data_IF_482136883504
#
_entry.id   IF_482136883504
#
_cell.length_a   1.000
_cell.length_b   1.000
_cell.length_c   1.000
_cell.angle_alpha   90.00
_cell.angle_beta   90.00
_cell.angle_gamma   90.00
#
_symmetry.space_group_name_H-M   'P 1'
#
loop_
_entity.id
_entity.type
_entity.pdbx_description
1 polymer ?
#
# COMPACT_ATOMS: atom_id res chain seq x y z
N UNK A 1 37.27 1.57 -19.42
CA UNK A 1 36.12 2.20 -19.64
C UNK A 1 34.91 0.97 -18.84
N UNK A 2 34.89 -0.10 -19.65
CA UNK A 2 34.12 -1.21 -19.32
C UNK A 2 33.69 -1.82 -18.08
N UNK A 3 34.72 -2.00 -16.98
CA UNK A 3 35.31 -2.48 -15.67
C UNK A 3 34.50 -1.33 -14.63
N UNK A 4 34.46 0.02 -14.95
CA UNK A 4 33.97 1.40 -14.49
C UNK A 4 32.47 1.26 -14.19
N UNK A 5 31.72 1.01 -15.66
CA UNK A 5 29.99 0.53 -16.08
C UNK A 5 30.27 -0.42 -14.93
N UNK A 6 30.42 -1.68 -15.03
CA UNK A 6 30.61 -3.03 -14.40
C UNK A 6 30.62 -2.48 -13.13
N UNK A 7 31.34 -2.28 -12.16
CA UNK A 7 31.46 -2.18 -10.92
C UNK A 7 30.67 -0.51 -10.61
N UNK A 8 30.19 -0.20 -11.23
CA UNK A 8 29.25 1.23 -10.86
C UNK A 8 27.65 0.17 -10.97
N UNK A 9 27.49 -0.93 -12.33
CA UNK A 9 26.19 -1.75 -12.21
C UNK A 9 25.93 -2.62 -10.84
N UNK A 10 27.30 -3.07 -10.34
CA UNK A 10 27.09 -3.70 -9.20
C UNK A 10 26.98 -3.22 -7.89
N UNK A 11 27.33 -1.84 -8.07
CA UNK A 11 27.06 -1.22 -6.65
C UNK A 11 25.66 -0.80 -6.49
N UNK A 12 24.74 -0.44 -7.86
CA UNK A 12 23.29 -0.23 -7.99
C UNK A 12 22.93 -1.14 -7.26
N UNK A 13 23.01 -2.73 -8.39
CA UNK A 13 22.47 -3.76 -8.10
C UNK A 13 22.55 -4.31 -6.35
N UNK A 14 23.72 -3.95 -5.79
CA UNK A 14 23.35 -4.03 -4.33
C UNK A 14 22.62 -3.17 -3.55
N UNK A 15 22.58 -1.96 -3.97
CA UNK A 15 21.71 -0.81 -3.35
C UNK A 15 20.31 -0.94 -3.60
N UNK A 16 19.73 -1.57 -5.21
CA UNK A 16 18.69 -1.58 -4.99
C UNK A 16 18.00 -2.90 -4.11
N UNK A 17 18.84 -3.83 -3.87
CA UNK A 17 19.22 -5.47 -3.10
C UNK A 17 18.67 -4.98 -1.77
N UNK A 18 19.22 -4.40 -1.22
CA UNK A 18 19.47 -3.42 0.22
C UNK A 18 18.09 -2.98 0.45
N UNK A 19 17.69 -1.88 -0.63
CA UNK A 19 16.05 -1.29 0.00
C UNK A 19 15.12 -2.45 -0.47
N UNK A 20 15.37 -3.07 -1.37
CA UNK A 20 13.93 -3.94 -1.42
C UNK A 20 14.11 -5.01 -0.23
N UNK A 21 15.21 -5.44 0.29
CA UNK A 21 15.21 -6.07 1.97
C UNK A 21 14.75 -5.49 2.96
N UNK A 22 15.31 -3.68 3.14
CA UNK A 22 14.55 -3.51 4.21
C UNK A 22 13.07 -3.14 3.92
N UNK A 23 12.45 -2.45 2.41
CA UNK A 23 10.98 -2.22 2.03
C UNK A 23 10.36 -3.63 3.12
N UNK A 24 10.71 -5.09 2.22
CA UNK A 24 10.36 -6.02 2.83
C UNK A 24 10.39 -6.78 3.97
N UNK A 25 11.03 -6.36 4.66
CA UNK A 25 11.04 -6.46 6.22
C UNK A 25 10.25 -5.41 7.29
N UNK A 26 10.27 -4.46 6.98
CA UNK A 26 9.06 -3.18 7.25
C UNK A 26 7.65 -3.97 6.92
N UNK A 27 7.58 -4.33 6.02
CA UNK A 27 6.27 -4.93 5.23
C UNK A 27 6.12 -6.08 5.99
N UNK A 28 6.48 -6.78 6.76
CA UNK A 28 6.22 -8.53 6.94
C UNK A 28 6.27 -7.63 8.34
N UNK A 29 6.91 -7.14 9.26
CA UNK A 29 6.83 -6.56 10.67
C UNK A 29 5.30 -6.16 10.65
N UNK A 30 4.99 -5.47 9.69
CA UNK A 30 3.42 -4.45 9.68
C UNK A 30 2.33 -5.65 9.49
N UNK A 31 2.35 -6.56 8.74
CA UNK A 31 1.92 -7.70 7.98
C UNK A 31 1.50 -8.23 9.65
N UNK A 32 2.72 -8.73 10.25
CA UNK A 32 2.64 -9.99 11.47
C UNK A 32 1.96 -8.88 12.65
N UNK A 33 1.91 -8.09 12.54
CA UNK A 33 1.07 -6.55 13.51
C UNK A 33 2.00 -6.06 14.69
N UNK A 34 3.14 -5.94 14.31
CA UNK A 34 3.93 -4.68 14.56
C UNK A 34 3.81 -3.01 13.71
N UNK A 35 2.69 -2.65 14.64
CA UNK A 35 2.32 -1.72 13.82
C UNK A 35 2.80 -0.20 13.69
N UNK A 36 3.77 -0.28 14.74
CA UNK A 36 5.25 1.00 15.08
C UNK A 36 6.77 0.24 14.93
N UNK A 37 7.04 -0.15 13.83
CA UNK A 37 8.26 -1.04 13.91
C UNK A 37 9.44 -0.08 13.94
N UNK A 38 10.38 -0.28 14.87
CA UNK A 38 11.88 0.38 14.65
C UNK A 38 12.53 0.57 14.40
N UNK A 39 13.30 1.46 13.70
CA UNK A 39 14.93 1.18 13.00
C UNK A 39 15.52 0.01 13.29
N UNK A 40 16.10 -0.07 14.45
CA UNK A 40 16.66 -0.93 15.00
C UNK A 40 15.97 -2.65 14.22
N UNK A 41 14.88 -2.75 14.67
CA UNK A 41 13.67 -4.08 14.33
C UNK A 41 13.89 -4.11 12.66
N UNK A 42 13.59 -3.26 12.08
CA UNK A 42 13.47 -3.14 10.55
C UNK A 42 15.04 -4.17 10.00
N UNK A 43 15.97 -3.04 10.65
CA UNK A 43 17.31 -3.70 9.97
C UNK A 43 18.00 -5.16 10.48
N UNK A 44 17.61 -5.10 11.42
CA UNK A 44 17.74 -6.53 12.61
C UNK A 44 17.18 -8.00 11.32
N UNK A 45 15.66 -7.72 11.11
CA UNK A 45 14.81 -8.51 10.00
C UNK A 45 15.53 -8.39 8.55
N UNK A 46 15.86 -7.19 7.97
CA UNK A 46 16.67 -7.00 6.58
C UNK A 46 18.09 -7.55 6.73
N UNK A 47 18.59 -7.85 7.88
CA UNK A 47 19.88 -7.98 7.90
C UNK A 47 20.70 -7.39 7.70
N UNK A 48 20.64 -5.96 7.85
CA UNK A 48 21.50 -5.00 7.50
C UNK A 48 22.19 -3.74 8.85
N UNK A 49 22.57 -2.96 8.94
CA UNK A 49 22.97 -1.86 9.70
C UNK A 49 21.85 -0.94 9.79
N UNK A 50 20.92 -0.13 10.93
CA UNK A 50 20.58 0.87 10.86
C UNK A 50 21.12 2.14 10.41
N UNK A 51 22.22 2.06 10.22
CA UNK A 51 22.98 3.18 9.44
C UNK A 51 22.98 2.99 7.66
N UNK A 52 23.03 2.30 7.58
CA UNK A 52 22.60 1.58 5.86
C UNK A 52 20.95 1.73 5.71
N UNK A 53 19.88 1.64 6.43
CA UNK A 53 19.08 2.32 5.71
C UNK A 53 18.77 3.66 5.85
N UNK A 54 19.14 4.74 6.55
CA UNK A 54 19.43 5.90 6.49
C UNK A 54 20.61 6.18 5.13
N UNK A 55 21.59 5.83 4.87
CA UNK A 55 22.34 6.12 3.53
C UNK A 55 20.95 5.58 2.63
N UNK A 56 20.40 4.41 2.02
CA UNK A 56 20.11 4.29 1.21
C UNK A 56 18.55 5.04 1.03
N UNK A 57 17.91 5.21 2.03
CA UNK A 57 16.68 6.14 2.18
C UNK A 57 16.85 7.60 2.39
N UNK A 58 17.71 8.13 3.24
CA UNK A 58 17.94 9.71 3.11
C UNK A 58 17.34 9.67 4.74
N UNK A 59 16.04 9.77 4.63
CA UNK A 59 14.90 9.72 5.78
C UNK A 59 14.24 8.85 5.44
N UNK A 60 12.91 9.20 7.09
CA UNK A 60 11.78 8.55 7.04
C UNK A 60 10.71 8.13 5.79
N UNK A 61 10.56 9.79 5.28
CA UNK A 61 9.42 9.74 4.47
C UNK A 61 10.01 8.60 2.96
N UNK A 62 11.07 8.94 2.82
CA UNK A 62 11.41 8.05 1.83
C UNK A 62 11.45 6.76 2.10
N UNK A 63 11.40 6.30 3.06
CA UNK A 63 11.34 5.27 3.27
C UNK A 63 9.91 4.32 3.43
N UNK A 64 8.64 5.22 4.10
CA UNK A 64 7.43 5.37 3.77
C UNK A 64 7.03 5.09 2.24
N UNK A 65 7.27 6.51 1.62
CA UNK A 65 7.35 6.14 0.39
C UNK A 65 6.96 4.63 -0.43
N UNK A 66 8.67 4.39 -0.33
CA UNK A 66 9.03 2.53 -0.86
C UNK A 66 8.22 1.25 -0.45
N UNK A 67 7.85 2.11 1.06
CA UNK A 67 7.22 1.07 1.22
C UNK A 67 5.54 1.04 1.04
N UNK A 68 5.09 2.04 0.83
CA UNK A 68 3.70 2.09 0.62
C UNK A 68 3.88 2.07 -1.11
N UNK A 69 4.50 2.11 -1.74
CA UNK A 69 4.96 1.85 -3.46
C UNK A 69 4.67 0.65 -3.31
N UNK A 70 5.49 -0.44 -2.91
CA UNK A 70 5.53 -1.68 -2.87
C UNK A 70 4.54 -2.72 -2.17
N UNK A 71 3.70 -2.07 -1.28
CA UNK A 71 2.52 -1.95 -1.20
C UNK A 71 1.17 -2.21 -2.33
N UNK A 72 1.34 -1.00 -2.88
CA UNK A 72 0.50 -0.91 -3.31
C UNK A 72 0.87 -1.71 -4.80
N UNK A 73 2.12 -2.23 -5.43
CA UNK A 73 2.68 -3.19 -6.51
C UNK A 73 2.26 -4.53 -5.81
N UNK A 74 2.30 -4.82 -4.58
CA UNK A 74 1.72 -6.14 -3.89
C UNK A 74 0.38 -6.71 -4.54
N UNK A 75 -0.39 -5.32 -4.20
CA UNK A 75 -2.02 -5.28 -4.14
C UNK A 75 -2.76 -4.95 -5.56
N UNK A 76 -2.44 -4.31 -6.36
CA UNK A 76 -3.15 -3.84 -7.36
C UNK A 76 -3.22 -4.63 -8.59
N UNK A 77 -1.91 -5.48 -8.89
CA UNK A 77 -2.29 -6.57 -10.13
C UNK A 77 -2.66 -7.64 -9.51
N UNK A 78 -3.82 -8.19 -8.45
CA UNK A 78 -4.56 -9.06 -7.69
C UNK A 78 -6.42 -8.38 -8.02
N UNK A 79 -5.97 -6.91 -7.87
CA UNK A 79 -7.67 -6.82 -8.10
C UNK A 79 -8.39 -6.38 -9.44
N UNK A 80 -9.89 -7.18 -9.59
CA UNK A 80 -10.37 -6.73 -11.05
C UNK A 80 -11.36 -5.82 -11.24
N UNK A 81 -11.66 -5.51 -12.11
CA UNK A 81 -12.73 -4.81 -12.68
C UNK A 81 -13.88 -5.33 -12.59
N UNK A 82 -14.66 -4.73 -12.29
CA UNK A 82 -15.80 -5.77 -11.70
C UNK A 82 -16.91 -4.88 -12.68
N UNK A 83 -17.95 -5.89 -14.16
CA UNK A 83 -18.44 -5.15 -15.14
C UNK A 83 -19.66 -4.61 -14.66
N UNK A 84 -20.07 -3.14 -14.41
CA UNK A 84 -21.15 -2.47 -13.82
C UNK A 84 -22.56 -3.27 -14.17
N UNK A 85 -22.50 -3.83 -15.52
CA UNK A 85 -23.42 -3.99 -16.54
C UNK A 85 -23.99 -5.54 -15.74
N UNK A 86 -23.40 -6.12 -15.11
CA UNK A 86 -23.94 -7.34 -14.71
C UNK A 86 -25.18 -7.18 -13.79
N UNK A 87 -26.12 -8.38 -13.14
CA UNK A 87 -27.18 -8.37 -12.48
C UNK A 87 -26.66 -7.67 -11.20
N UNK A 88 -27.39 -6.82 -10.23
CA UNK A 88 -26.58 -6.82 -9.07
C UNK A 88 -26.73 -7.85 -8.23
N UNK A 89 -27.08 -8.85 -8.11
CA UNK A 89 -26.76 -9.73 -6.86
C UNK A 89 -25.02 -10.56 -7.50
N UNK A 90 -24.52 -10.26 -8.67
CA UNK A 90 -23.34 -10.97 -9.05
C UNK A 90 -22.57 -9.96 -9.21
N UNK A 91 -22.68 -8.68 -9.21
CA UNK A 91 -22.09 -6.90 -8.93
C UNK A 91 -21.86 -7.20 -7.23
N UNK A 92 -22.86 -7.54 -6.71
CA UNK A 92 -22.49 -7.74 -5.19
C UNK A 92 -21.24 -8.75 -4.64
N UNK A 93 -21.58 -10.28 -5.06
CA UNK A 93 -20.80 -11.04 -4.83
C UNK A 93 -19.14 -10.71 -5.23
N UNK A 94 -19.09 -10.28 -6.79
CA UNK A 94 -17.70 -9.99 -6.95
C UNK A 94 -17.47 -9.12 -6.36
N UNK A 95 -17.92 -8.31 -5.54
CA UNK A 95 -17.44 -6.84 -4.67
C UNK A 95 -16.82 -7.08 -2.87
N UNK A 96 -17.92 -7.89 -2.70
CA UNK A 96 -17.79 -8.61 -1.22
C UNK A 96 -16.45 -9.58 -1.48
N UNK A 97 -16.33 -10.19 -2.35
CA UNK A 97 -15.52 -11.17 -2.29
C UNK A 97 -14.00 -10.80 -2.14
N UNK A 98 -14.06 -9.48 -3.22
CA UNK A 98 -12.65 -9.05 -3.71
C UNK A 98 -12.24 -7.62 -2.98
N UNK A 99 -13.11 -7.12 -2.38
CA UNK A 99 -13.11 -5.83 -1.04
C UNK A 99 -12.73 -6.75 0.28
N UNK A 100 -13.32 -7.72 0.36
CA UNK A 100 -13.02 -8.97 1.63
C UNK A 100 -11.63 -9.12 1.61
N UNK A 101 -10.81 -10.01 0.54
CA UNK A 101 -9.95 -10.05 0.15
C UNK A 101 -8.62 -9.07 0.48
N UNK A 102 -8.95 -7.59 0.06
CA UNK A 102 -8.12 -6.57 -0.40
C UNK A 102 -7.95 -6.17 1.25
N UNK A 103 -9.22 -6.09 2.12
CA UNK A 103 -9.00 -6.01 3.30
C UNK A 103 -7.93 -6.85 4.41
N UNK A 104 -8.39 -7.88 3.77
CA UNK A 104 -7.57 -9.00 4.83
C UNK A 104 -5.99 -8.66 4.36
N UNK A 105 -5.50 -8.63 3.21
CA UNK A 105 -4.54 -8.38 2.70
C UNK A 105 -3.55 -7.29 3.00
N UNK A 106 -4.10 -5.81 2.91
CA UNK A 106 -3.68 -5.18 3.49
C UNK A 106 -4.23 -4.55 5.34
N UNK A 107 -4.35 -5.25 5.99
CA UNK A 107 -4.52 -4.92 7.28
C UNK A 107 -3.95 -4.25 8.37
N UNK A 108 -2.27 -5.39 7.89
CA UNK A 108 -1.17 -4.85 8.49
C UNK A 108 -0.79 -3.43 8.62
N UNK A 109 -0.86 -3.02 7.00
CA UNK A 109 0.10 -1.79 6.69
C UNK A 109 -0.97 -0.86 6.86
N UNK A 110 -2.36 -1.19 6.85
CA UNK A 110 -3.15 -0.01 6.64
C UNK A 110 -3.56 0.44 8.13
N UNK A 111 -3.24 -0.39 9.19
CA UNK A 111 -3.35 -0.03 11.05
C UNK A 111 -2.34 0.47 11.25
N UNK A 112 -1.05 0.67 10.76
CA UNK A 112 -0.33 1.18 11.11
C UNK A 112 -0.05 2.12 10.40
N UNK A 113 -0.61 2.36 9.13
CA UNK A 113 -0.87 3.89 8.69
C UNK A 113 -1.43 4.89 8.99
N UNK A 114 -2.82 4.12 9.68
CA UNK A 114 -3.80 4.97 10.47
C UNK A 114 -3.03 5.50 11.74
N UNK A 115 -2.05 4.38 12.34
CA UNK A 115 -1.81 5.55 13.82
C UNK A 115 -0.50 6.17 13.25
N UNK A 116 0.14 6.23 11.95
CA UNK A 116 0.68 7.49 11.87
C UNK A 116 0.15 8.67 10.99
N UNK A 117 -0.74 8.57 10.40
CA UNK A 117 -1.62 9.90 9.53
C UNK A 117 -1.23 10.66 9.87
N UNK A 118 -1.50 11.15 11.25
CA UNK A 118 -1.11 12.90 11.78
C UNK A 118 0.64 13.16 11.36
N UNK A 119 1.43 12.09 11.44
CA UNK A 119 2.82 12.06 11.40
C UNK A 119 3.73 12.17 10.80
N UNK A 120 2.76 11.85 9.16
CA UNK A 120 3.26 11.43 8.02
C UNK A 120 2.53 11.95 6.90
N UNK A 121 3.29 12.88 5.75
CA UNK A 121 2.21 13.51 5.05
C UNK A 121 2.14 12.92 3.50
N UNK A 122 3.94 11.59 3.78
CA UNK A 122 3.59 10.49 2.41
C UNK A 122 2.21 9.53 3.05
N UNK A 123 2.04 9.13 4.24
CA UNK A 123 0.91 7.88 5.08
C UNK A 123 -0.50 8.74 4.56
N UNK A 124 -0.52 9.89 4.70
CA UNK A 124 -1.76 10.51 4.64
C UNK A 124 -2.22 10.86 3.27
N UNK A 125 -0.97 11.09 2.47
CA UNK A 125 -1.19 11.49 0.94
C UNK A 125 -1.84 10.16 0.08
N UNK A 126 -0.83 8.70 0.82
CA UNK A 126 -1.20 7.09 0.20
C UNK A 126 -2.79 6.70 1.10
N UNK A 127 -3.40 6.99 2.12
CA UNK A 127 -4.63 6.88 2.54
C UNK A 127 -5.28 7.45 1.67
N UNK A 128 -5.55 8.71 1.95
CA UNK A 128 -6.34 9.51 0.94
C UNK A 128 -6.33 9.04 -0.27
N UNK A 129 -5.55 8.47 -1.29
CA UNK A 129 -5.51 8.10 -2.68
C UNK A 129 -6.10 6.62 -2.62
N UNK A 130 -6.37 6.31 -1.26
CA UNK A 130 -6.19 4.20 -1.10
C UNK A 130 -8.03 4.52 -1.13
N UNK A 131 -8.32 5.59 0.00
CA UNK A 131 -9.72 6.01 0.28
C UNK A 131 -10.40 6.42 -1.08
N UNK A 132 -9.85 7.31 -1.43
CA UNK A 132 -10.65 7.94 -2.92
C UNK A 132 -11.38 6.82 -4.04
N UNK A 133 -10.05 5.84 -4.52
CA UNK A 133 -10.30 4.24 -4.99
C UNK A 133 -11.67 3.57 -4.30
N UNK A 134 -11.39 3.30 -3.42
CA UNK A 134 -12.34 2.52 -3.10
C UNK A 134 -14.11 3.22 -3.22
N UNK A 135 -14.32 4.86 -3.30
CA UNK A 135 -15.32 5.38 -3.00
C UNK A 135 -15.55 5.32 -4.28
N UNK A 136 -14.61 5.87 -5.66
CA UNK A 136 -14.71 5.61 -6.92
C UNK A 136 -15.24 4.26 -7.30
N UNK A 137 -14.63 2.89 -6.41
CA UNK A 137 -14.84 1.64 -7.20
C UNK A 137 -16.39 1.41 -6.93
N UNK A 138 -17.14 2.05 -5.44
CA UNK A 138 -18.36 1.74 -5.34
C UNK A 138 -19.24 2.81 -6.36
N UNK A 139 -19.08 4.06 -6.30
CA UNK A 139 -19.64 4.69 -7.43
C UNK A 139 -19.52 3.77 -8.93
N UNK A 140 -18.78 3.26 -9.16
CA UNK A 140 -18.86 2.59 -10.61
C UNK A 140 -19.35 1.41 -10.60
N UNK A 141 -19.41 0.70 -9.62
CA UNK A 141 -19.99 -1.06 -9.65
C UNK A 141 -21.78 -0.55 -9.72
N UNK A 142 -21.72 0.35 -8.59
CA UNK A 142 -23.36 0.40 -8.08
C UNK A 142 -24.13 1.70 -8.46
N UNK A 143 -23.52 2.48 -9.57
CA UNK A 143 -24.04 3.42 -10.44
C UNK A 143 -25.43 4.00 -10.51
N UNK A 144 -26.01 2.42 -10.67
CA UNK A 144 -27.35 2.22 -11.29
C UNK A 144 -28.25 2.76 -9.59
N UNK A 145 -27.80 1.74 -8.68
CA UNK A 145 -28.39 1.71 -7.74
C UNK A 145 -28.46 3.29 -6.75
N UNK A 146 -27.16 4.13 -6.85
CA UNK A 146 -26.42 5.37 -6.39
C UNK A 146 -27.96 6.22 -6.75
N UNK A 147 -27.85 6.19 -8.39
CA UNK A 147 -28.29 7.05 -8.87
C UNK A 147 -30.31 7.22 -8.46
N UNK A 148 -30.90 6.21 -7.72
CA UNK A 148 -32.08 6.18 -7.48
C UNK A 148 -32.26 6.33 -6.32
N UNK A 149 -31.37 6.65 -5.28
CA UNK A 149 -31.11 7.17 -4.07
C UNK A 149 -31.07 8.48 -3.94
N UNK A 150 -31.33 9.27 -2.42
CA UNK A 150 -30.94 10.63 -2.30
C UNK A 150 -29.71 10.86 -2.29
N UNK A 151 -29.34 12.08 -2.43
CA UNK A 151 -27.94 12.80 -1.82
C UNK A 151 -27.80 12.46 -0.75
N UNK A 152 -28.30 12.80 0.22
CA UNK A 152 -28.04 12.24 2.34
C UNK A 152 -27.57 10.99 1.95
N UNK A 153 -28.05 9.92 1.69
CA UNK A 153 -27.89 8.41 1.82
C UNK A 153 -26.82 8.24 1.06
N UNK A 154 -26.56 8.58 -0.03
CA UNK A 154 -25.44 8.68 -1.18
C UNK A 154 -24.29 9.02 -0.26
N UNK A 155 -23.77 9.98 0.50
CA UNK A 155 -23.02 10.26 1.27
C UNK A 155 -23.01 9.17 2.33
N UNK A 156 -23.80 9.09 2.75
CA UNK A 156 -23.68 7.42 4.16
C UNK A 156 -22.98 6.26 3.59
N UNK A 157 -23.51 6.07 2.32
CA UNK A 157 -22.96 5.09 1.67
C UNK A 157 -21.67 4.96 1.31
N UNK A 158 -20.79 6.36 1.11
CA UNK A 158 -19.67 6.21 0.77
C UNK A 158 -18.58 6.56 1.74
N UNK A 159 -18.82 7.04 3.61
CA UNK A 159 -18.36 7.11 4.47
C UNK A 159 -17.52 6.13 4.65
#
# INVERSE_FOLDING_TARGET
MEAAARARDGRTVRAERTRHAVVEALLGLLDEGDLRPTAERVAGRAGVSERSIFQHFGDREALLEAAAQAQYDRVMPSLRVIDPTLPLGERLDAFVVQRTWLLERVKGVRRAAVLTESESETVAGWLTAARRAKALEVDRVFAAELAAVDDAERDAVRA
#
